data_IF_558720501993
#
_entry.id   IF_558720501993
#
_cell.length_a   1.000
_cell.length_b   1.000
_cell.length_c   1.000
_cell.angle_alpha   90.00
_cell.angle_beta   90.00
_cell.angle_gamma   90.00
#
_symmetry.space_group_name_H-M   'P 1'
#
loop_
_entity.id
_entity.type
_entity.pdbx_description
1 polymer ?
#
# COMPACT_ATOMS: atom_id res chain seq x y z
N UNK A 1 -8.92 -8.82 7.97
CA UNK A 1 -8.55 -9.47 8.90
C UNK A 1 -7.48 -10.60 8.77
N UNK A 2 -6.68 -10.48 8.44
CA UNK A 2 -5.77 -12.22 8.05
C UNK A 2 -4.32 -12.66 9.38
N UNK A 3 -4.77 -13.89 9.87
CA UNK A 3 -3.44 -14.18 10.61
C UNK A 3 -2.47 -15.34 10.11
N UNK A 4 -1.76 -14.87 10.21
CA UNK A 4 -0.57 -15.98 9.47
C UNK A 4 -0.53 -17.13 10.71
N UNK A 5 -0.77 -18.41 10.81
CA UNK A 5 -0.20 -19.55 12.04
C UNK A 5 0.95 -20.44 11.31
N UNK A 6 1.97 -20.02 11.80
CA UNK A 6 2.74 -21.31 11.81
C UNK A 6 2.63 -22.48 13.07
N UNK A 7 2.01 -23.33 12.30
CA UNK A 7 2.24 -24.87 13.06
C UNK A 7 3.89 -25.35 13.15
N UNK A 8 4.84 -25.55 14.08
CA UNK A 8 5.36 -26.84 14.11
C UNK A 8 4.85 -28.09 15.23
N UNK A 9 4.33 -29.08 13.98
CA UNK A 9 3.80 -30.62 14.69
C UNK A 9 5.29 -31.04 14.99
N UNK A 10 5.74 -31.23 16.55
CA UNK A 10 6.62 -32.45 16.51
C UNK A 10 5.42 -33.75 17.04
N UNK A 11 5.40 -34.94 16.39
CA UNK A 11 4.58 -36.44 17.06
C UNK A 11 6.01 -37.05 17.65
N UNK A 12 5.72 -37.01 19.19
CA UNK A 12 6.38 -38.05 19.73
C UNK A 12 4.98 -38.73 20.97
N UNK A 13 4.99 -40.21 20.64
CA UNK A 13 4.05 -40.36 21.81
C UNK A 13 3.32 -40.11 22.91
N UNK A 14 2.03 -41.25 23.36
CA UNK A 14 1.82 -40.73 24.56
C UNK A 14 1.57 -39.66 25.09
N UNK A 15 -0.07 -38.84 25.06
CA UNK A 15 -0.56 -38.26 26.11
C UNK A 15 -0.32 -37.32 26.82
N UNK A 16 -0.27 -36.48 26.29
CA UNK A 16 -0.28 -35.17 27.23
C UNK A 16 -0.79 -34.17 25.99
N UNK A 17 -1.81 -33.72 25.92
CA UNK A 17 -2.75 -32.09 25.47
C UNK A 17 -2.02 -31.00 25.97
N UNK A 18 -0.71 -30.98 25.24
CA UNK A 18 -0.18 -29.70 25.32
C UNK A 18 -1.13 -28.26 24.61
N UNK A 19 -1.73 -27.40 25.98
CA UNK A 19 -2.49 -26.45 25.31
C UNK A 19 -1.52 -25.50 24.73
N UNK A 20 -1.22 -25.52 22.87
CA UNK A 20 -0.92 -24.64 22.49
C UNK A 20 -1.22 -23.57 22.56
N UNK A 21 -0.74 -22.51 23.50
CA UNK A 21 -1.50 -20.95 23.94
C UNK A 21 -0.60 -20.57 22.62
N UNK A 22 -1.30 -19.99 21.18
CA UNK A 22 -1.31 -19.45 20.35
C UNK A 22 -0.73 -18.29 20.78
N UNK A 23 0.12 -17.81 20.98
CA UNK A 23 1.00 -16.24 21.31
C UNK A 23 0.57 -15.67 19.43
N UNK A 24 -0.59 -14.95 19.57
CA UNK A 24 -0.14 -13.79 18.28
C UNK A 24 0.15 -12.98 19.01
N UNK A 25 1.69 -12.81 18.61
CA UNK A 25 2.54 -12.04 18.44
C UNK A 25 1.69 -10.81 17.90
N UNK A 26 1.60 -9.98 18.08
CA UNK A 26 0.99 -8.37 17.43
C UNK A 26 2.28 -8.29 16.55
N UNK A 27 1.38 -7.97 15.06
CA UNK A 27 2.80 -7.33 13.96
C UNK A 27 3.65 -5.84 14.33
N UNK A 28 4.72 -6.03 14.23
CA UNK A 28 5.64 -5.06 14.69
C UNK A 28 4.83 -4.00 14.31
N UNK A 29 4.38 -2.50 14.99
CA UNK A 29 4.55 -1.59 14.41
C UNK A 29 5.90 -1.19 13.68
N UNK A 30 5.84 -0.35 12.95
CA UNK A 30 6.59 0.48 12.04
C UNK A 30 7.19 1.56 12.87
N UNK A 31 8.24 1.82 13.50
CA UNK A 31 9.00 2.75 13.52
C UNK A 31 8.26 4.47 12.61
N UNK A 32 8.48 5.20 13.06
CA UNK A 32 8.61 6.54 12.59
C UNK A 32 9.35 6.47 11.31
N UNK A 33 10.32 6.00 11.75
CA UNK A 33 11.86 6.22 10.29
C UNK A 33 11.23 5.13 9.17
N UNK A 34 10.50 3.76 9.30
CA UNK A 34 10.23 3.14 8.50
C UNK A 34 8.98 3.52 7.62
N UNK A 35 8.18 4.33 8.41
CA UNK A 35 7.16 4.84 8.09
C UNK A 35 7.35 6.15 7.04
N UNK A 36 7.94 6.77 7.70
CA UNK A 36 8.57 7.82 6.64
C UNK A 36 9.29 7.65 5.20
N UNK A 37 9.70 6.26 5.32
CA UNK A 37 10.29 5.46 4.04
C UNK A 37 9.12 5.01 2.78
N UNK A 38 8.12 5.11 3.53
CA UNK A 38 6.35 4.89 2.73
C UNK A 38 5.93 6.16 2.08
N UNK A 39 6.00 7.05 2.68
CA UNK A 39 6.11 8.66 2.82
C UNK A 39 6.08 9.16 0.88
N UNK A 40 5.83 10.03 0.51
CA UNK A 40 5.90 10.90 -0.76
C UNK A 40 5.55 11.99 -0.34
N UNK A 41 6.94 13.25 -0.49
CA UNK A 41 6.12 14.97 -0.31
C UNK A 41 6.33 15.12 -1.77
N UNK A 42 6.59 14.46 -2.91
CA UNK A 42 6.83 14.94 -4.19
C UNK A 42 7.78 16.07 -4.07
N UNK A 43 9.22 15.84 -3.39
CA UNK A 43 9.80 17.09 -3.10
C UNK A 43 11.26 16.91 -3.92
N UNK A 44 11.33 15.84 -4.78
CA UNK A 44 12.33 15.62 -5.60
C UNK A 44 11.42 15.56 -6.93
N UNK A 45 12.34 15.66 -8.02
CA UNK A 45 12.10 16.47 -9.66
C UNK A 45 11.44 15.44 -10.20
N UNK A 46 11.87 14.19 -9.69
CA UNK A 46 11.04 13.02 -10.39
C UNK A 46 10.20 11.89 -9.78
N UNK A 47 9.40 11.06 -10.29
CA UNK A 47 8.45 10.72 -9.14
C UNK A 47 9.41 9.11 -8.53
N UNK A 48 9.40 9.11 -7.63
CA UNK A 48 10.13 7.73 -7.21
C UNK A 48 9.47 6.35 -7.96
N UNK A 49 10.81 5.91 -8.28
CA UNK A 49 9.97 4.11 -8.89
C UNK A 49 9.73 3.43 -7.79
N UNK A 50 9.26 3.87 -6.68
CA UNK A 50 8.56 2.75 -5.95
C UNK A 50 6.76 3.28 -6.59
N UNK A 51 6.56 3.85 -7.22
CA UNK A 51 5.32 3.84 -7.51
C UNK A 51 4.79 3.41 -8.97
N UNK A 52 3.91 2.66 -8.84
CA UNK A 52 3.66 1.58 -10.61
C UNK A 52 2.09 2.45 -10.91
N UNK A 53 2.34 2.60 -12.26
CA UNK A 53 1.08 3.04 -13.34
C UNK A 53 0.29 2.23 -13.69
N UNK A 54 -1.14 2.59 -13.73
CA UNK A 54 -2.04 1.50 -14.19
C UNK A 54 -2.82 2.14 -15.19
N UNK A 55 -3.14 1.75 -16.47
CA UNK A 55 -3.39 2.63 -17.35
C UNK A 55 -3.13 4.04 -17.65
N UNK A 56 -1.73 3.86 -17.70
CA UNK A 56 -0.53 5.02 -17.97
C UNK A 56 -0.95 6.43 -19.07
N UNK A 57 -1.69 5.99 -20.01
CA UNK A 57 -2.30 6.09 -21.03
C UNK A 57 -3.86 7.21 -21.05
N UNK A 58 -4.32 6.76 -20.08
CA UNK A 58 -5.67 7.34 -19.67
C UNK A 58 -5.23 8.87 -18.61
N UNK A 59 -4.20 9.14 -18.48
CA UNK A 59 -3.75 10.62 -17.59
C UNK A 59 -2.10 10.66 -17.69
N UNK A 60 -1.86 12.21 -17.74
CA UNK A 60 -1.10 12.67 -17.33
C UNK A 60 0.00 12.83 -15.81
N UNK A 61 0.80 12.37 -15.55
CA UNK A 61 1.72 12.50 -13.57
C UNK A 61 2.82 13.45 -14.43
N UNK A 62 2.81 14.45 -13.31
CA UNK A 62 4.42 15.17 -13.15
C UNK A 62 4.55 15.64 -11.94
N UNK A 63 5.75 15.63 -11.54
CA UNK A 63 6.16 16.45 -10.08
C UNK A 63 6.52 17.57 -10.62
N UNK A 64 5.76 18.65 -9.91
CA UNK A 64 5.71 20.12 -10.02
C UNK A 64 5.46 20.86 -8.86
N UNK A 65 6.00 22.09 -8.78
CA UNK A 65 6.22 22.59 -7.24
C UNK A 65 6.07 21.97 -6.06
N UNK A 66 6.52 20.87 -5.81
CA UNK A 66 6.48 20.32 -4.45
C UNK A 66 5.18 18.95 -4.65
N UNK A 67 4.31 19.11 -5.81
CA UNK A 67 3.15 18.43 -5.74
C UNK A 67 3.67 17.05 -6.50
N UNK A 68 2.68 15.96 -6.48
CA UNK A 68 2.19 14.97 -7.89
C UNK A 68 0.74 15.61 -8.23
N UNK A 69 1.26 16.11 -9.68
CA UNK A 69 -0.12 16.62 -10.78
C UNK A 69 -0.62 15.69 -11.84
N UNK A 70 -1.81 15.80 -11.52
CA UNK A 70 -2.44 14.65 -12.16
C UNK A 70 -3.65 15.00 -13.25
N UNK A 71 -3.54 14.73 -14.47
CA UNK A 71 -4.33 15.31 -15.23
C UNK A 71 -5.34 14.42 -16.09
N UNK A 72 -6.32 13.60 -16.15
CA UNK A 72 -7.08 13.47 -16.58
C UNK A 72 -7.20 13.38 -17.96
N UNK A 73 -6.96 12.48 -19.07
CA UNK A 73 -6.67 12.61 -20.78
C UNK A 73 -8.39 12.02 -21.30
N UNK A 74 -8.95 11.28 -20.39
CA UNK A 74 -10.22 10.56 -20.85
C UNK A 74 -10.69 10.61 -19.17
N UNK A 75 -12.25 10.38 -19.59
CA UNK A 75 -13.51 10.48 -18.39
C UNK A 75 -13.64 8.63 -18.55
N UNK A 76 -12.50 8.00 -17.95
CA UNK A 76 -12.69 6.66 -16.98
C UNK A 76 -12.61 6.48 -15.71
N UNK A 77 -13.54 6.64 -15.33
CA UNK A 77 -14.55 6.05 -14.37
C UNK A 77 -14.17 4.65 -13.80
N UNK A 78 -13.62 4.09 -12.86
CA UNK A 78 -14.16 2.85 -11.92
C UNK A 78 -15.56 2.26 -11.99
N UNK A 79 -15.79 1.95 -12.70
CA UNK A 79 -17.28 1.20 -12.97
C UNK A 79 -17.61 -0.34 -13.46
N UNK A 80 -17.61 -1.07 -13.02
CA UNK A 80 -18.17 -2.72 -13.07
C UNK A 80 -16.78 -3.27 -13.36
N UNK A 81 -16.21 -3.71 -14.36
CA UNK A 81 -15.28 -4.19 -15.13
C UNK A 81 -14.28 -3.10 -15.86
N UNK A 82 -14.74 -2.19 -15.82
CA UNK A 82 -13.77 -1.08 -16.17
C UNK A 82 -12.54 -0.59 -14.91
N UNK A 83 -11.48 -0.14 -15.53
CA UNK A 83 -10.63 0.18 -14.73
C UNK A 83 -10.28 1.73 -14.96
N UNK A 84 -9.82 2.81 -14.16
CA UNK A 84 -9.76 4.14 -14.42
C UNK A 84 -8.35 4.28 -14.17
N UNK A 85 -7.51 5.17 -14.54
CA UNK A 85 -6.00 5.65 -13.96
C UNK A 85 -5.85 5.41 -12.64
N UNK A 86 -4.64 5.12 -12.58
CA UNK A 86 -4.13 4.79 -11.28
C UNK A 86 -2.92 4.58 -11.15
N UNK A 87 -2.33 5.18 -10.06
CA UNK A 87 -0.70 5.34 -9.58
C UNK A 87 -0.77 4.67 -8.07
N UNK A 88 -0.13 3.60 -7.78
CA UNK A 88 0.02 3.37 -6.43
C UNK A 88 1.43 2.07 -6.26
N UNK A 89 1.59 2.52 -4.69
CA UNK A 89 2.79 1.80 -4.20
C UNK A 89 2.18 0.70 -3.45
N UNK A 90 2.83 -0.58 -3.75
CA UNK A 90 2.71 -2.34 -3.33
C UNK A 90 3.14 -2.02 -1.48
N UNK A 91 2.73 -1.63 -0.64
CA UNK A 91 2.74 -1.83 0.91
C UNK A 91 2.35 -2.91 1.22
N UNK A 92 2.45 -3.93 2.05
CA UNK A 92 3.03 -5.09 3.00
C UNK A 92 2.46 -4.76 4.32
N UNK A 93 1.13 -5.75 4.97
CA UNK A 93 1.57 -5.47 6.40
C UNK A 93 0.10 -4.51 6.95
N UNK A 94 -0.26 -4.27 8.01
CA UNK A 94 -1.19 -3.44 8.68
C UNK A 94 -0.50 -2.22 8.12
N UNK A 95 -1.74 -1.21 7.55
CA UNK A 95 -1.02 0.10 7.09
C UNK A 95 -2.45 1.37 6.69
N UNK A 96 -1.90 2.23 7.37
CA UNK A 96 -3.10 3.24 6.77
C UNK A 96 -2.56 4.37 6.00
N UNK A 97 -3.47 5.37 5.09
CA UNK A 97 -2.96 6.04 3.89
C UNK A 97 -3.80 6.92 4.02
N UNK A 98 -2.91 8.16 3.85
CA UNK A 98 -3.86 9.52 4.24
C UNK A 98 -3.02 10.49 2.91
N UNK A 99 -3.56 11.40 2.02
CA UNK A 99 -3.14 12.03 0.86
C UNK A 99 -4.11 12.95 1.30
N UNK A 100 -3.27 14.56 0.79
CA UNK A 100 -3.83 16.15 0.27
C UNK A 100 -3.97 16.19 -0.76
N UNK A 101 -5.39 16.13 -1.38
CA UNK A 101 -5.56 16.31 -2.62
C UNK A 101 -6.59 17.72 -2.81
N UNK A 102 -6.08 18.06 -3.75
CA UNK A 102 -6.66 19.11 -4.74
C UNK A 102 -7.36 19.21 -5.66
N UNK A 103 -8.76 19.24 -5.56
CA UNK A 103 -9.38 19.07 -7.28
C UNK A 103 -9.30 20.39 -7.55
N UNK A 104 -9.52 20.63 -9.26
CA UNK A 104 -9.62 21.92 -9.98
C UNK A 104 -9.79 21.62 -11.10
N UNK A 105 -10.95 22.23 -11.28
CA UNK A 105 -11.49 22.63 -12.94
C UNK A 105 -10.13 22.97 -14.13
N UNK A 106 -10.17 22.77 -14.95
CA UNK A 106 -9.24 23.34 -15.37
C UNK A 106 -10.21 24.60 -16.44
#
# INVERSE_FOLDING_TARGET
>A
MTRVCSALVRLWGSSVAAVCLLACTPAPKLSPADTRALDDDFAAAALNPAWQVHKGDTFLREVKDGALVITPRANVVWYMADSGPMLFKLVRGNFSVSAVVRARSL
#
